data_IF_824424643306
#
_entry.id   IF_824424643306
#
_cell.length_a   1.000
_cell.length_b   1.000
_cell.length_c   1.000
_cell.angle_alpha   90.00
_cell.angle_beta   90.00
_cell.angle_gamma   90.00
#
_symmetry.space_group_name_H-M   'P 1'
#
loop_
_entity.id
_entity.type
_entity.pdbx_description
1 polymer ?
#
# COMPACT_ATOMS: atom_id res chain seq x y z
N UNK A 1 34.93 26.77 4.37
CA UNK A 1 33.58 26.25 5.31
C UNK A 1 32.73 25.41 4.49
N UNK A 2 33.23 24.47 4.95
CA UNK A 2 32.07 23.34 3.87
C UNK A 2 30.66 23.58 4.57
N UNK A 3 29.61 23.44 4.22
CA UNK A 3 28.37 23.41 4.39
C UNK A 3 27.82 22.05 4.70
N UNK A 4 28.06 21.83 5.88
CA UNK A 4 27.14 20.64 6.44
C UNK A 4 26.01 20.64 6.06
N UNK A 5 25.39 19.26 5.12
CA UNK A 5 24.28 19.18 4.88
C UNK A 5 23.47 18.14 5.99
N UNK A 6 22.30 19.13 6.23
CA UNK A 6 21.72 18.11 7.60
C UNK A 6 21.57 16.99 6.96
N UNK A 7 21.75 15.51 7.36
CA UNK A 7 21.00 14.18 7.24
C UNK A 7 19.32 14.70 6.99
N UNK A 8 19.23 13.60 5.71
CA UNK A 8 17.66 14.20 5.46
C UNK A 8 16.90 13.14 6.20
N UNK A 9 16.07 13.90 6.90
CA UNK A 9 14.78 13.18 7.72
C UNK A 9 14.73 11.66 7.15
N UNK A 10 14.42 10.45 8.06
CA UNK A 10 13.81 9.66 7.14
C UNK A 10 12.61 9.95 6.56
N UNK A 11 12.28 10.12 4.98
CA UNK A 11 11.17 10.32 4.41
C UNK A 11 10.25 9.65 4.83
N UNK A 12 9.06 10.45 5.26
CA UNK A 12 7.74 9.60 5.79
C UNK A 12 7.32 8.70 5.26
N UNK A 13 7.07 7.40 5.90
CA UNK A 13 7.11 6.07 5.53
C UNK A 13 5.89 6.03 4.28
N UNK A 14 5.93 5.30 2.97
CA UNK A 14 4.94 5.58 2.31
C UNK A 14 3.53 5.12 2.29
N UNK A 15 2.77 4.96 1.76
CA UNK A 15 1.04 4.14 1.63
C UNK A 15 0.95 3.36 0.97
N UNK A 16 0.54 1.99 1.68
CA UNK A 16 0.01 1.22 0.66
C UNK A 16 -1.43 0.55 1.30
N UNK A 17 -1.91 -0.44 0.05
CA UNK A 17 -3.14 -1.12 0.39
C UNK A 17 -3.00 -2.48 -0.77
N UNK A 18 -3.08 -3.57 0.17
CA UNK A 18 -3.56 -4.74 -0.37
C UNK A 18 -4.99 -5.29 -0.51
N UNK A 19 -4.93 -5.68 -1.41
CA UNK A 19 -6.70 -6.06 -2.30
C UNK A 19 -6.79 -7.40 -2.04
N UNK A 20 -7.26 -8.29 -1.27
CA UNK A 20 -7.36 -9.77 -1.31
C UNK A 20 -8.88 -10.38 -1.82
N UNK A 21 -8.80 -11.25 -3.14
CA UNK A 21 -9.95 -11.76 -2.87
C UNK A 21 -9.72 -11.94 -4.67
N UNK A 22 -10.04 -13.31 -5.14
CA UNK A 22 -10.30 -13.67 -6.97
C UNK A 22 -11.57 -12.93 -6.94
N UNK A 23 -12.86 -12.73 -6.89
CA UNK A 23 -13.52 -12.14 -7.24
C UNK A 23 -13.77 -10.74 -7.96
N UNK A 24 -12.67 -10.10 -7.29
CA UNK A 24 -11.95 -8.17 -7.88
C UNK A 24 -11.25 -9.13 -8.86
N UNK A 25 -10.23 -10.04 -8.94
CA UNK A 25 -9.96 -10.28 -10.02
C UNK A 25 -10.37 -10.95 -11.12
N UNK A 26 -11.52 -11.44 -11.10
CA UNK A 26 -12.13 -12.36 -12.31
C UNK A 26 -13.48 -11.61 -12.67
N UNK A 27 -13.59 -10.28 -12.22
CA UNK A 27 -14.35 -9.20 -12.59
C UNK A 27 -15.41 -9.55 -11.45
N UNK A 28 -16.13 -10.36 -11.09
CA UNK A 28 -17.03 -10.84 -10.58
C UNK A 28 -17.50 -10.20 -9.52
N UNK A 29 -17.20 -9.22 -8.86
CA UNK A 29 -17.43 -7.42 -8.06
C UNK A 29 -16.76 -6.93 -8.52
N UNK A 30 -16.89 -5.55 -8.47
CA UNK A 30 -16.57 -4.02 -8.44
C UNK A 30 -15.86 -3.82 -7.10
N UNK A 31 -14.50 -3.38 -7.40
CA UNK A 31 -13.93 -3.16 -6.23
C UNK A 31 -14.26 -2.19 -5.85
N UNK A 32 -14.49 -1.79 -4.28
CA UNK A 32 -15.05 -0.19 -3.69
C UNK A 32 -14.26 -0.19 -2.60
N UNK A 33 -12.87 -1.05 -2.35
CA UNK A 33 -11.87 -0.32 -1.54
C UNK A 33 -10.78 0.48 -2.07
N UNK A 34 -10.05 0.32 -3.26
CA UNK A 34 -9.02 1.11 -3.23
C UNK A 34 -9.97 3.06 -3.90
N UNK A 35 -10.96 2.95 -4.25
CA UNK A 35 -11.57 4.17 -4.82
C UNK A 35 -11.40 4.88 -3.06
N UNK A 36 -12.86 4.05 -2.25
CA UNK A 36 -13.30 4.55 -1.08
C UNK A 36 -11.46 5.38 -0.05
N UNK A 37 -10.32 4.56 -0.47
CA UNK A 37 -9.04 4.20 0.92
C UNK A 37 -8.38 5.38 0.43
N UNK A 38 -8.44 5.55 -1.12
CA UNK A 38 -7.89 6.73 -2.32
C UNK A 38 -8.50 8.50 -1.32
N UNK A 39 -9.61 8.11 -1.23
CA UNK A 39 -10.69 9.51 -0.56
C UNK A 39 -10.46 9.50 0.81
N UNK A 40 -10.26 8.65 1.29
CA UNK A 40 -9.87 8.84 2.80
C UNK A 40 -8.48 9.42 2.92
N UNK A 41 -7.42 8.90 2.27
CA UNK A 41 -6.55 9.73 2.51
C UNK A 41 -6.31 11.19 1.80
N UNK A 42 -6.93 11.50 0.71
CA UNK A 42 -7.01 12.27 0.26
C UNK A 42 -7.64 13.60 0.76
N UNK A 43 -8.63 13.08 2.29
CA UNK A 43 -9.44 13.86 2.79
C UNK A 43 -8.10 14.35 4.10
N UNK A 44 -6.79 13.64 4.17
CA UNK A 44 -6.36 14.03 5.42
C UNK A 44 -4.98 14.85 4.91
N UNK A 45 -4.87 14.81 3.21
CA UNK A 45 -3.54 15.14 2.62
C UNK A 45 -2.76 14.67 2.25
N UNK A 46 -3.29 12.98 2.63
CA UNK A 46 -2.42 12.07 2.19
C UNK A 46 -2.08 11.26 0.79
N UNK A 47 -1.30 10.85 0.22
CA UNK A 47 -1.25 10.21 -0.81
C UNK A 47 -1.33 8.16 -1.07
N UNK A 48 -1.91 7.75 -1.71
CA UNK A 48 -1.33 6.38 -2.03
C UNK A 48 -0.30 5.96 -3.12
N UNK A 49 1.09 5.52 -2.09
CA UNK A 49 2.10 5.17 -3.02
C UNK A 49 1.89 3.82 -4.28
N UNK A 50 1.14 2.75 -3.54
CA UNK A 50 1.30 1.82 -4.49
C UNK A 50 -0.12 0.95 -3.70
N UNK A 51 -0.85 -0.01 -4.78
CA UNK A 51 -1.70 -0.73 -4.63
C UNK A 51 -1.34 -1.85 -5.06
N UNK A 52 -1.43 -3.02 -4.31
CA UNK A 52 -1.41 -4.65 -5.18
C UNK A 52 -2.97 -5.74 -4.72
N UNK A 53 -3.31 -6.01 -5.53
CA UNK A 53 -4.25 -7.10 -6.25
C UNK A 53 -3.92 -8.48 -6.10
N UNK A 54 -4.33 -9.58 -4.88
CA UNK A 54 -3.72 -11.12 -4.76
C UNK A 54 -4.96 -12.13 -4.51
N UNK A 55 -5.18 -12.82 -5.22
CA UNK A 55 -5.99 -14.18 -5.46
C UNK A 55 -5.80 -14.69 -4.22
N UNK A 56 -6.83 -15.41 -3.62
CA UNK A 56 -7.39 -15.92 -2.56
C UNK A 56 -6.03 -17.33 -2.54
N UNK A 57 -4.94 -17.88 -2.91
CA UNK A 57 -3.48 -18.34 -2.79
C UNK A 57 -3.14 -17.97 -1.74
N UNK A 58 -3.09 -19.15 -0.65
CA UNK A 58 -2.10 -18.93 0.35
C UNK A 58 -0.81 -18.23 0.79
N UNK A 59 0.13 -19.08 -0.81
CA UNK A 59 1.45 -18.50 -1.08
C UNK A 59 1.61 -17.52 -1.77
N UNK A 60 0.33 -17.03 -2.11
CA UNK A 60 0.22 -15.32 -2.75
C UNK A 60 0.29 -14.58 -1.94
N UNK A 61 -0.98 -14.63 -0.88
CA UNK A 61 -0.88 -13.98 0.25
C UNK A 61 0.14 -13.82 1.20
N UNK A 62 0.52 -15.44 1.88
CA UNK A 62 2.41 -15.16 2.07
C UNK A 62 3.12 -14.10 1.37
N UNK A 63 3.52 -14.28 0.59
CA UNK A 63 4.57 -13.63 -0.46
C UNK A 63 4.25 -12.04 -0.62
N UNK A 64 2.75 -11.27 -0.56
CA UNK A 64 2.87 -10.49 -0.24
C UNK A 64 2.73 -9.90 1.20
N UNK A 65 2.38 -10.19 2.14
CA UNK A 65 1.90 -9.42 3.26
C UNK A 65 3.95 -9.69 3.66
N UNK A 66 4.75 -11.16 3.34
CA UNK A 66 5.91 -10.72 4.01
C UNK A 66 6.57 -9.63 2.94
N UNK A 67 6.23 -9.33 1.53
CA UNK A 67 7.27 -8.23 1.59
C UNK A 67 6.85 -6.74 1.80
N UNK A 68 5.21 -6.67 2.30
CA UNK A 68 4.80 -5.27 2.97
C UNK A 68 5.31 -5.35 4.48
N UNK A 69 5.62 -6.65 5.19
CA UNK A 69 6.18 -6.18 6.64
C UNK A 69 7.54 -5.96 6.32
N UNK A 70 8.21 -6.16 5.61
CA UNK A 70 9.67 -6.04 5.22
C UNK A 70 9.75 -4.80 4.53
N UNK A 71 9.30 -3.64 4.32
CA UNK A 71 9.03 -2.76 3.19
C UNK A 71 9.36 -1.60 4.32
N UNK A 72 9.00 -1.52 5.87
CA UNK A 72 8.91 -0.54 6.35
C UNK A 72 7.96 0.84 5.88
N UNK A 73 6.94 0.25 5.31
CA UNK A 73 5.85 1.17 4.54
C UNK A 73 4.50 1.08 5.77
N UNK A 74 3.79 2.15 5.79
CA UNK A 74 2.32 1.70 6.34
C UNK A 74 1.34 0.89 4.96
N UNK A 75 0.82 -0.22 5.69
CA UNK A 75 0.42 -1.32 4.61
C UNK A 75 -0.94 -1.38 5.13
N UNK A 76 -2.31 -1.65 4.61
CA UNK A 76 -3.66 -1.51 4.48
C UNK A 76 -3.69 -3.06 4.23
N UNK A 77 -4.93 -3.60 4.27
CA UNK A 77 -5.44 -4.91 3.61
C UNK A 77 -6.85 -5.07 4.02
#
# INVERSE_FOLDING_TARGET
>A
MTSLNPAASPAAPSIGIIIIGDEILSGKRADKHLPKFIQLLNERGLQLAWAEYVGDSPDRITAVLSRAFESGDVVFS
#
